data_IF_741178178864
#
_entry.id   IF_741178178864
#
_cell.length_a   1.000
_cell.length_b   1.000
_cell.length_c   1.000
_cell.angle_alpha   90.00
_cell.angle_beta   90.00
_cell.angle_gamma   90.00
#
_symmetry.space_group_name_H-M   'P 1'
#
loop_
_entity.id
_entity.type
_entity.pdbx_description
1 polymer ?
#
# COMPACT_ATOMS: atom_id res chain seq x y z
N UNK A 1 -12.68 12.92 8.32
CA UNK A 1 -12.15 13.92 7.63
C UNK A 1 -11.16 13.06 6.73
N UNK A 2 -10.28 12.11 7.63
CA UNK A 2 -8.91 12.06 6.93
C UNK A 2 -9.00 11.01 6.14
N UNK A 3 -9.87 9.87 6.54
CA UNK A 3 -10.20 8.66 5.37
C UNK A 3 -11.22 8.93 4.27
N UNK A 4 -11.17 10.26 3.87
CA UNK A 4 -11.86 10.32 2.50
C UNK A 4 -11.33 10.38 1.17
N UNK A 5 -10.06 10.87 1.49
CA UNK A 5 -8.71 10.53 0.29
C UNK A 5 -8.97 9.22 -0.06
N UNK A 6 -8.23 8.17 1.09
CA UNK A 6 -8.04 6.56 0.71
C UNK A 6 -9.78 6.03 0.19
N UNK A 7 -10.67 6.64 0.28
CA UNK A 7 -11.99 6.15 0.26
C UNK A 7 -12.27 6.52 -1.59
N UNK A 8 -12.10 7.55 -1.82
CA UNK A 8 -11.87 8.39 -2.91
C UNK A 8 -11.43 7.69 -3.57
N UNK A 9 -10.06 7.16 -3.66
CA UNK A 9 -9.03 6.26 -4.51
C UNK A 9 -9.45 4.91 -4.46
N UNK A 10 -9.93 4.40 -3.56
CA UNK A 10 -10.49 2.96 -3.33
C UNK A 10 -11.86 2.58 -5.00
N UNK A 11 -12.81 3.91 -4.05
CA UNK A 11 -13.96 4.28 -5.15
C UNK A 11 -13.78 4.21 -6.62
N UNK A 12 -12.66 4.92 -7.05
CA UNK A 12 -12.16 5.38 -8.38
C UNK A 12 -11.59 3.97 -8.73
N UNK A 13 -10.71 3.04 -8.04
CA UNK A 13 -9.57 2.03 -8.75
C UNK A 13 -11.01 0.95 -9.41
N UNK A 14 -10.97 0.46 -10.34
CA UNK A 14 -11.45 -0.54 -10.95
C UNK A 14 -10.64 -1.91 -11.69
N UNK A 15 -10.90 -2.79 -11.20
CA UNK A 15 -9.67 -4.09 -11.37
C UNK A 15 -10.81 -4.94 -12.45
N UNK A 16 -10.18 -5.83 -13.62
CA UNK A 16 -10.72 -6.75 -13.60
C UNK A 16 -10.61 -8.49 -13.16
N UNK A 17 -9.88 -8.22 -12.26
CA UNK A 17 -9.46 -9.41 -11.38
C UNK A 17 -10.77 -9.66 -10.26
N UNK A 18 -11.01 -10.49 -10.11
CA UNK A 18 -11.96 -11.21 -9.23
C UNK A 18 -11.67 -11.34 -7.86
N UNK A 19 -10.55 -11.53 -7.48
CA UNK A 19 -9.88 -11.95 -6.35
C UNK A 19 -9.61 -9.96 -5.91
N UNK A 20 -8.72 -9.33 -6.52
CA UNK A 20 -8.69 -8.36 -6.05
C UNK A 20 -10.06 -6.92 -6.47
N UNK A 21 -10.94 -7.45 -6.96
CA UNK A 21 -12.44 -7.20 -6.65
C UNK A 21 -12.68 -7.04 -5.10
N UNK A 22 -13.12 -8.66 -4.54
CA UNK A 22 -13.35 -8.71 -3.23
C UNK A 22 -12.20 -8.50 -2.57
N UNK A 23 -11.25 -7.99 -2.32
CA UNK A 23 -10.19 -6.63 -1.89
C UNK A 23 -10.94 -5.58 -1.69
N UNK A 24 -10.99 -5.32 -2.96
CA UNK A 24 -11.60 -3.89 -2.98
C UNK A 24 -12.72 -3.24 -2.07
N UNK A 25 -13.46 -4.27 -2.45
CA UNK A 25 -15.00 -4.51 -1.43
C UNK A 25 -14.92 -4.54 -0.12
N UNK A 26 -13.81 -5.49 0.61
CA UNK A 26 -13.76 -5.66 2.09
C UNK A 26 -12.66 -4.36 2.46
N UNK A 27 -11.36 -4.03 1.74
CA UNK A 27 -11.01 -2.35 2.12
C UNK A 27 -12.21 -1.36 2.35
N UNK A 28 -12.68 -1.24 1.21
CA UNK A 28 -13.52 -0.05 1.51
C UNK A 28 -14.43 -0.43 2.67
N UNK A 29 -15.14 -1.52 3.06
CA UNK A 29 -16.28 -1.74 4.09
C UNK A 29 -15.29 -1.59 5.34
N UNK A 30 -13.60 -1.94 5.56
CA UNK A 30 -13.13 -1.65 6.52
C UNK A 30 -12.85 -0.13 6.68
N UNK A 31 -12.52 0.27 5.89
CA UNK A 31 -12.03 1.92 5.73
C UNK A 31 -13.25 2.41 5.75
N UNK A 32 -14.37 2.55 5.86
CA UNK A 32 -15.40 3.03 6.33
C UNK A 32 -15.92 2.69 7.75
N UNK A 33 -16.00 1.57 8.49
CA UNK A 33 -16.34 1.26 9.50
C UNK A 33 -15.54 1.53 10.84
N UNK A 34 -13.84 1.46 10.48
CA UNK A 34 -12.55 1.60 11.28
C UNK A 34 -11.89 3.56 11.53
N UNK A 35 -12.35 4.14 11.90
CA UNK A 35 -11.96 5.50 11.97
C UNK A 35 -10.35 5.57 12.09
N UNK A 36 -9.74 4.97 12.81
CA UNK A 36 -8.18 4.54 13.38
C UNK A 36 -7.54 3.66 12.12
N UNK A 37 -7.90 3.35 11.17
CA UNK A 37 -7.54 2.44 10.44
C UNK A 37 -6.46 2.33 9.66
N UNK A 38 -5.40 3.34 10.11
CA UNK A 38 -4.45 3.83 9.74
C UNK A 38 -3.69 3.49 11.07
N UNK A 39 -3.61 3.47 11.67
CA UNK A 39 -2.76 2.95 13.01
C UNK A 39 -2.55 1.28 13.25
N UNK A 40 -1.11 1.09 13.25
CA UNK A 40 -0.82 -0.37 13.00
C UNK A 40 -0.85 -1.57 14.42
N UNK A 41 -1.43 -0.40 15.18
CA UNK A 41 -1.78 -1.28 16.98
C UNK A 41 -3.49 -1.75 16.16
N UNK A 42 -3.97 -1.53 15.43
CA UNK A 42 -5.99 -1.75 15.48
C UNK A 42 -5.99 -2.83 14.96
N UNK A 43 -6.93 -3.39 15.87
CA UNK A 43 -7.38 -5.76 15.22
C UNK A 43 -8.28 -4.98 15.11
N UNK A 44 -8.60 -5.99 14.06
CA UNK A 44 -7.73 -7.38 13.06
C UNK A 44 -6.80 -6.65 11.99
N UNK A 45 -6.80 -5.51 11.46
CA UNK A 45 -6.15 -4.64 10.62
C UNK A 45 -6.20 -3.67 10.24
N UNK A 46 -4.96 -2.92 9.41
CA UNK A 46 -4.90 -1.62 9.68
C UNK A 46 -4.21 -1.65 7.72
N UNK A 47 -4.12 -0.48 7.35
CA UNK A 47 -3.85 -0.04 6.41
C UNK A 47 -2.54 0.47 6.16
N UNK A 48 -1.75 0.02 4.63
CA UNK A 48 -0.30 0.12 4.56
C UNK A 48 -0.28 0.61 3.22
N UNK A 49 1.15 1.78 2.89
CA UNK A 49 1.25 1.99 2.15
C UNK A 49 2.36 0.67 1.19
N UNK A 50 2.42 0.73 -0.42
CA UNK A 50 3.63 0.35 -0.56
C UNK A 50 3.36 0.73 -1.98
N UNK A 51 4.99 0.57 -3.15
CA UNK A 51 4.98 0.76 -4.44
C UNK A 51 5.54 -0.41 -5.31
N UNK A 52 5.06 -0.41 -6.42
CA UNK A 52 5.69 -1.18 -7.39
C UNK A 52 6.69 -0.43 -8.14
N UNK A 53 7.90 0.26 -7.94
CA UNK A 53 8.84 0.82 -8.26
C UNK A 53 9.40 -0.24 -9.84
N UNK A 54 9.31 0.57 -10.97
CA UNK A 54 10.14 0.61 -12.23
C UNK A 54 10.89 1.30 -12.51
N UNK A 55 11.72 0.90 -13.12
CA UNK A 55 12.57 1.69 -13.97
C UNK A 55 12.21 2.83 -14.96
N UNK A 56 13.11 3.69 -15.40
CA UNK A 56 12.66 4.57 -16.30
C UNK A 56 11.94 3.60 -17.70
N UNK A 57 12.51 2.91 -18.32
CA UNK A 57 12.23 2.28 -19.53
C UNK A 57 11.00 1.02 -19.27
N UNK A 58 10.52 1.15 -17.84
CA UNK A 58 9.13 -0.21 -17.45
C UNK A 58 9.60 -1.44 -17.29
N UNK A 59 10.62 -2.20 -17.77
CA UNK A 59 11.36 -3.00 -18.12
C UNK A 59 11.83 -4.08 -17.19
N UNK A 60 12.20 -3.23 -15.73
CA UNK A 60 12.37 -3.49 -14.38
C UNK A 60 11.67 -3.16 -13.38
N UNK A 61 11.98 -4.39 -12.54
CA UNK A 61 10.83 -3.73 -11.17
C UNK A 61 12.03 -3.85 -10.07
N UNK A 62 11.83 -2.71 -8.86
CA UNK A 62 12.82 -3.38 -7.41
C UNK A 62 11.54 -3.71 -6.62
N UNK A 63 12.73 -5.05 -6.13
CA UNK A 63 12.15 -5.85 -5.14
C UNK A 63 13.08 -5.57 -3.82
N UNK A 64 12.40 -6.09 -2.72
CA UNK A 64 12.88 -6.17 -1.40
C UNK A 64 13.02 -7.93 -1.63
N UNK A 65 14.38 -8.18 -0.89
CA UNK A 65 14.50 -9.71 -0.40
C UNK A 65 14.16 -9.58 1.21
N UNK A 66 13.26 -10.50 1.70
CA UNK A 66 12.75 -10.49 3.01
C UNK A 66 14.06 -11.85 3.46
N UNK A 67 14.45 -11.38 4.41
CA UNK A 67 15.44 -12.69 4.76
C UNK A 67 15.02 -13.90 5.68
N UNK A 68 13.71 -13.10 6.63
CA UNK A 68 12.97 -13.91 7.27
C UNK A 68 12.16 -15.54 6.76
N UNK A 69 11.46 -14.32 5.04
CA UNK A 69 10.78 -15.51 4.98
C UNK A 69 11.03 -15.94 3.31
N UNK A 70 12.41 -15.50 3.17
CA UNK A 70 13.05 -15.88 1.77
C UNK A 70 12.49 -15.66 0.22
N UNK A 71 11.78 -14.38 0.35
CA UNK A 71 10.92 -13.94 -0.23
C UNK A 71 10.93 -12.82 -0.96
N UNK A 72 10.50 -12.67 -2.38
CA UNK A 72 10.88 -10.74 -2.30
C UNK A 72 9.24 -10.18 -2.44
N UNK A 73 9.30 -8.98 -1.90
CA UNK A 73 8.28 -8.25 -1.98
C UNK A 73 8.54 -6.81 -2.39
N UNK A 74 7.40 -5.96 -2.76
CA UNK A 74 7.77 -4.66 -3.22
C UNK A 74 7.55 -4.12 -1.81
N UNK A 75 8.30 -3.00 -2.07
CA UNK A 75 8.56 -2.00 -1.18
C UNK A 75 7.43 -1.30 -0.51
N UNK A 76 7.17 -1.43 1.05
CA UNK A 76 6.14 -0.50 1.92
C UNK A 76 5.66 -1.13 3.14
N UNK A 77 4.70 -0.49 3.43
CA UNK A 77 4.61 -0.55 5.39
C UNK A 77 3.85 -0.17 5.93
N UNK A 78 3.67 0.42 6.97
CA UNK A 78 2.67 1.00 8.14
C UNK A 78 2.64 2.59 7.90
N UNK A 79 0.79 2.58 7.97
CA UNK A 79 0.62 4.09 7.70
C UNK A 79 1.21 4.73 8.68
N UNK A 80 1.16 4.26 10.38
CA UNK A 80 1.19 5.07 11.50
C UNK A 80 0.86 6.38 11.75
N UNK A 81 -0.70 6.05 11.71
CA UNK A 81 -1.74 7.31 11.24
C UNK A 81 -1.66 8.25 10.66
N UNK A 82 -0.79 8.20 9.13
CA UNK A 82 -0.56 9.35 8.80
C UNK A 82 -2.00 8.38 7.47
N UNK A 83 -2.73 9.64 7.21
CA UNK A 83 -3.89 9.07 6.34
C UNK A 83 -3.71 9.52 4.66
N UNK A 84 -2.12 10.03 4.44
CA UNK A 84 -1.88 10.31 3.01
C UNK A 84 -0.81 9.06 2.64
N UNK A 85 -1.91 7.87 1.99
CA UNK A 85 -1.61 6.40 1.97
C UNK A 85 -0.05 6.85 0.64
N UNK A 86 -0.36 8.03 -0.59
CA UNK A 86 0.41 8.07 -1.41
C UNK A 86 1.51 8.30 -1.10
N UNK A 87 1.74 9.30 0.12
CA UNK A 87 2.87 9.55 0.49
C UNK A 87 3.40 8.84 1.48
N UNK A 88 2.79 7.85 2.43
CA UNK A 88 3.02 6.48 2.84
C UNK A 88 4.03 5.82 2.25
N UNK A 89 3.25 5.19 0.86
CA UNK A 89 3.86 4.65 -0.43
C UNK A 89 5.50 4.75 -0.44
N UNK A 90 5.33 6.17 -0.73
CA UNK A 90 6.38 6.88 -1.22
C UNK A 90 7.73 6.82 -0.06
N UNK A 91 7.41 7.27 1.32
CA UNK A 91 8.08 7.07 2.32
C UNK A 91 8.97 5.49 3.04
N UNK A 92 7.97 4.57 2.52
CA UNK A 92 8.15 3.54 2.96
C UNK A 92 9.15 3.01 1.63
N UNK A 93 9.00 3.50 0.47
CA UNK A 93 9.94 3.03 -0.77
C UNK A 93 11.23 3.62 -0.29
N UNK A 94 11.36 4.98 0.43
CA UNK A 94 12.79 5.81 0.89
C UNK A 94 13.52 4.78 1.70
N UNK A 95 12.77 4.78 2.80
CA UNK A 95 13.38 4.34 3.77
C UNK A 95 13.90 2.65 3.69
N UNK A 96 12.78 1.91 3.21
CA UNK A 96 13.21 0.38 3.12
C UNK A 96 14.45 0.45 2.09
N UNK A 97 14.45 0.97 0.70
CA UNK A 97 15.57 1.01 -0.85
C UNK A 97 16.46 1.61 -0.71
N UNK A 98 16.65 2.77 0.35
CA UNK A 98 17.92 3.88 0.15
C UNK A 98 17.94 4.68 -0.49
N UNK A 99 16.70 4.91 -1.47
CA UNK A 99 16.63 5.37 -2.50
C UNK A 99 16.14 7.20 -2.08
N UNK A 100 16.91 8.17 -2.32
CA UNK A 100 16.59 9.44 -1.95
C UNK A 100 15.22 9.56 -2.82
N UNK A 101 14.64 10.58 -2.14
CA UNK A 101 12.67 10.71 -2.51
C UNK A 101 12.82 11.63 -3.79
N UNK A 102 14.16 12.14 -3.86
CA UNK A 102 13.96 13.56 -5.15
C UNK A 102 14.14 12.20 -6.33
N UNK A 103 14.66 10.99 -6.34
CA UNK A 103 14.79 10.36 -7.50
C UNK A 103 13.69 9.15 -7.46
N UNK A 104 12.95 9.62 -7.01
CA UNK A 104 11.08 8.54 -6.82
C UNK A 104 10.38 9.64 -7.04
N UNK A 105 8.90 8.87 -8.49
CA UNK A 105 7.83 9.93 -8.40
C UNK A 105 6.93 8.97 -8.70
N UNK A 106 5.78 9.19 -8.21
CA UNK A 106 4.83 8.60 -8.68
C UNK A 106 4.53 8.30 -10.24
N UNK A 107 3.98 7.71 -10.64
CA UNK A 107 3.27 7.73 -12.43
C UNK A 107 2.82 8.97 -12.50
N UNK A 108 1.54 8.36 -11.57
CA UNK A 108 0.25 8.95 -10.98
C UNK A 108 -0.61 8.88 -9.87
N UNK A 109 -1.67 9.85 -9.57
CA UNK A 109 -2.19 9.30 -8.01
C UNK A 109 -3.15 8.54 -8.16
N UNK A 110 -3.37 7.37 -8.88
CA UNK A 110 -4.31 6.21 -8.76
C UNK A 110 -3.84 5.19 -8.38
N UNK A 111 -4.26 4.41 -7.50
CA UNK A 111 -4.63 3.09 -7.40
C UNK A 111 -3.87 2.17 -8.02
N UNK A 112 -2.57 1.71 -7.87
CA UNK A 112 -2.44 0.48 -8.78
C UNK A 112 -2.89 -1.24 -8.82
N UNK A 113 -3.24 -1.55 -7.37
CA UNK A 113 -3.51 -2.54 -6.79
C UNK A 113 -3.48 -2.30 -5.40
N UNK A 114 -4.92 -2.80 -5.42
CA UNK A 114 -5.64 -3.37 -3.44
C UNK A 114 -5.49 -4.79 -3.47
N UNK A 115 -4.53 -5.40 -2.04
CA UNK A 115 -4.55 -6.52 -1.65
C UNK A 115 -4.97 -6.65 -0.02
N UNK A 116 -4.93 -7.97 0.39
CA UNK A 116 -5.02 -7.89 2.00
C UNK A 116 -3.67 -9.17 2.41
N UNK A 117 -2.92 -8.73 2.70
CA UNK A 117 -2.04 -9.67 3.86
C UNK A 117 -2.44 -10.14 5.03
N UNK A 118 -2.88 -11.18 5.15
CA UNK A 118 -2.75 -12.43 6.58
C UNK A 118 -1.21 -12.59 6.81
N UNK A 119 -0.86 -12.09 7.94
CA UNK A 119 0.27 -11.88 8.79
C UNK A 119 0.29 -13.28 10.06
N UNK A 120 1.20 -14.37 9.84
CA UNK A 120 1.03 -15.16 10.41
C UNK A 120 0.83 -14.69 12.07
N UNK A 121 0.43 -15.16 12.94
CA UNK A 121 0.61 -14.75 14.26
C UNK A 121 2.11 -15.49 14.89
N UNK A 122 3.26 -14.54 15.51
CA UNK A 122 4.64 -14.98 15.63
C UNK A 122 4.60 -16.43 16.60
#
# INVERSE_FOLDING_TARGET
>A
MHRRELLALLDAHQTRFQEEAAYLARARDFVTEHADCFHCDLWPAHVTGSAWVVNPRRDQVLLMHHRKHDQWFQPGGHADGDADILRVALRETSEETGLDPSHIRLVDGAVFDVDIHSIPAS
#
